data_IF_131984055626
#
_entry.id   IF_131984055626
#
_cell.length_a   1.000
_cell.length_b   1.000
_cell.length_c   1.000
_cell.angle_alpha   90.00
_cell.angle_beta   90.00
_cell.angle_gamma   90.00
#
_symmetry.space_group_name_H-M   'P 1'
#
loop_
_entity.id
_entity.type
_entity.pdbx_description
1 polymer ?
#
# COMPACT_ATOMS: atom_id res chain seq x y z
N UNK A 1 -1.52 13.36 -5.83
CA UNK A 1 -1.99 11.82 -6.01
C UNK A 1 -1.99 10.57 -4.77
N UNK A 2 -1.26 10.88 -3.83
CA UNK A 2 -1.68 10.14 -2.28
C UNK A 2 -2.88 10.56 -1.81
N UNK A 3 -3.19 11.73 -1.39
CA UNK A 3 -4.19 12.29 -0.63
C UNK A 3 -5.92 11.44 -1.32
N UNK A 4 -6.23 11.49 -2.32
CA UNK A 4 -7.44 10.64 -3.04
C UNK A 4 -7.67 9.17 -2.43
N UNK A 5 -6.18 8.42 -2.66
CA UNK A 5 -5.73 7.29 -2.29
C UNK A 5 -5.90 6.95 -1.03
N UNK A 6 -5.55 7.38 -0.02
CA UNK A 6 -5.69 7.54 1.13
C UNK A 6 -7.51 7.95 1.83
N UNK A 7 -7.73 8.61 0.94
CA UNK A 7 -9.16 8.81 1.63
C UNK A 7 -10.00 7.52 0.97
N UNK A 8 -9.88 6.98 0.17
CA UNK A 8 -10.73 6.09 -0.72
C UNK A 8 -10.32 5.30 0.26
N UNK A 9 -9.06 4.69 0.57
CA UNK A 9 -8.61 3.47 1.74
C UNK A 9 -9.23 3.80 2.87
N UNK A 10 -9.40 5.25 3.51
CA UNK A 10 -10.09 5.51 4.99
C UNK A 10 -11.90 4.95 4.66
N UNK A 11 -12.40 4.79 3.69
CA UNK A 11 -13.76 4.84 3.32
C UNK A 11 -13.89 2.61 3.19
N UNK A 12 -12.62 2.36 2.86
CA UNK A 12 -13.20 1.19 2.67
C UNK A 12 -12.98 0.23 4.05
N UNK A 13 -12.47 0.98 5.37
CA UNK A 13 -12.04 0.37 6.53
C UNK A 13 -13.51 0.06 6.80
N UNK A 14 -14.54 1.02 7.04
CA UNK A 14 -15.45 0.83 7.61
C UNK A 14 -16.67 -0.48 7.30
N UNK A 15 -16.23 -0.66 6.18
CA UNK A 15 -16.99 -1.73 4.96
C UNK A 15 -16.73 -2.92 5.60
N UNK A 16 -15.87 -3.14 6.11
CA UNK A 16 -15.03 -4.51 6.48
C UNK A 16 -15.64 -5.15 8.02
N UNK A 17 -16.23 -5.90 7.76
CA UNK A 17 -16.87 -6.81 8.88
C UNK A 17 -16.49 -7.97 9.65
N UNK A 18 -16.18 -7.95 10.90
CA UNK A 18 -15.24 -8.92 11.63
C UNK A 18 -15.91 -10.72 10.85
N UNK A 19 -16.37 -10.89 10.36
CA UNK A 19 -16.81 -12.17 9.42
C UNK A 19 -15.79 -12.29 8.43
N UNK A 20 -15.62 -11.40 8.26
CA UNK A 20 -14.86 -10.96 6.95
C UNK A 20 -13.34 -10.90 7.67
N UNK A 21 -12.91 -11.15 8.48
CA UNK A 21 -11.08 -11.31 8.69
C UNK A 21 -10.71 -12.45 8.60
N UNK A 22 -11.23 -13.43 8.49
CA UNK A 22 -10.64 -14.37 8.34
C UNK A 22 -10.79 -14.97 6.47
N UNK A 23 -11.16 -14.12 5.75
CA UNK A 23 -11.18 -14.09 4.24
C UNK A 23 -9.72 -14.25 3.99
N UNK A 24 -9.92 -15.25 2.64
CA UNK A 24 -8.42 -14.80 2.03
C UNK A 24 -8.41 -13.35 1.32
N UNK A 25 -7.00 -12.91 0.85
CA UNK A 25 -6.87 -11.78 0.47
C UNK A 25 -6.12 -12.65 -1.16
N UNK A 26 -6.10 -11.37 -2.54
CA UNK A 26 -4.98 -11.84 -2.95
C UNK A 26 -3.53 -12.00 -2.46
N UNK A 27 -2.93 -11.31 -1.55
CA UNK A 27 -2.00 -11.33 -1.12
C UNK A 27 -1.72 -12.64 -0.30
N UNK A 28 -0.92 -13.85 -0.84
CA UNK A 28 -1.24 -15.01 -0.07
C UNK A 28 -0.70 -15.26 1.70
N UNK A 29 0.05 -14.22 1.32
CA UNK A 29 0.68 -14.14 3.04
C UNK A 29 -0.21 -13.57 4.09
N UNK A 30 -1.34 -13.14 3.65
CA UNK A 30 -2.30 -12.25 4.51
C UNK A 30 -3.97 -12.60 4.61
N UNK A 31 -4.48 -13.22 5.69
CA UNK A 31 -6.17 -12.54 5.66
C UNK A 31 -6.57 -11.33 5.31
N UNK A 32 -7.63 -11.29 5.66
CA UNK A 32 -8.17 -9.75 6.11
C UNK A 32 -7.50 -9.17 7.20
N UNK A 33 -7.89 -9.51 8.04
CA UNK A 33 -7.21 -9.23 9.73
C UNK A 33 -5.88 -9.03 9.58
N UNK A 34 -5.17 -10.09 9.46
CA UNK A 34 -3.83 -9.83 9.01
C UNK A 34 -3.26 -8.06 7.95
N UNK A 35 -3.91 -8.37 6.49
CA UNK A 35 -3.57 -7.36 5.67
C UNK A 35 -4.18 -6.15 6.48
N UNK A 36 -4.94 -5.80 7.26
CA UNK A 36 -5.06 -4.59 7.86
C UNK A 36 -4.61 -3.97 8.76
N UNK A 37 -3.67 -4.78 9.90
CA UNK A 37 -2.52 -4.76 10.37
C UNK A 37 -0.85 -4.30 9.88
N UNK A 38 -1.12 -5.34 9.19
CA UNK A 38 0.02 -4.96 7.48
C UNK A 38 0.03 -3.05 7.57
N UNK A 39 -0.98 -2.97 6.67
CA UNK A 39 -1.21 -1.80 6.32
C UNK A 39 -1.11 -0.46 7.51
N UNK A 40 -1.60 -1.01 8.33
CA UNK A 40 -1.69 0.16 10.14
C UNK A 40 -0.31 0.30 9.84
N UNK A 41 0.39 -0.74 10.45
CA UNK A 41 2.21 -1.11 10.48
C UNK A 41 2.93 0.39 9.98
N UNK A 42 2.73 -0.09 8.23
CA UNK A 42 3.62 0.63 7.07
C UNK A 42 3.09 2.20 7.24
N UNK A 43 1.47 2.57 7.41
CA UNK A 43 1.31 3.75 7.72
C UNK A 43 1.94 4.20 8.59
N UNK A 44 1.86 3.87 9.91
CA UNK A 44 2.53 4.61 11.12
C UNK A 44 3.98 4.86 10.77
N UNK A 45 4.73 3.36 10.13
CA UNK A 45 5.93 3.66 9.72
C UNK A 45 6.35 4.96 8.58
N UNK A 46 5.56 5.13 7.90
CA UNK A 46 5.72 6.06 6.97
C UNK A 46 5.34 7.68 7.74
N UNK A 47 4.34 7.77 8.50
CA UNK A 47 3.83 8.71 9.25
C UNK A 47 5.71 9.10 10.24
N UNK A 48 5.68 8.00 10.69
CA UNK A 48 7.07 8.57 11.77
C UNK A 48 8.58 9.30 10.52
N UNK A 49 8.46 8.11 9.33
CA UNK A 49 9.44 8.79 8.82
C UNK A 49 9.43 10.45 8.40
N UNK A 50 8.05 10.71 7.91
CA UNK A 50 7.75 12.13 7.29
C UNK A 50 7.50 13.28 8.44
N UNK A 51 7.58 12.67 9.89
CA UNK A 51 7.46 13.29 11.37
C UNK A 51 8.73 13.89 11.41
N UNK A 52 9.98 13.12 11.15
CA UNK A 52 11.23 12.81 11.39
C UNK A 52 11.86 12.30 10.92
N UNK A 53 12.35 13.32 8.88
CA UNK A 53 12.51 12.31 7.77
C UNK A 53 14.43 12.18 7.91
N UNK A 54 15.00 13.01 8.77
CA UNK A 54 16.78 12.62 9.57
C UNK A 54 16.54 11.12 10.34
N UNK A 55 15.65 11.11 11.05
CA UNK A 55 15.40 9.72 12.25
C UNK A 55 15.71 8.37 11.47
N UNK A 56 16.53 7.98 12.27
CA UNK A 56 16.98 6.40 12.40
C UNK A 56 15.84 5.45 12.91
N UNK A 57 15.45 5.67 14.08
CA UNK A 57 13.84 5.28 15.13
C UNK A 57 12.79 5.40 14.06
N UNK A 58 12.56 4.16 13.38
CA UNK A 58 11.24 3.83 12.90
C UNK A 58 10.39 2.13 13.28
N UNK A 59 9.42 2.44 13.67
CA UNK A 59 8.31 1.75 14.60
C UNK A 59 8.51 0.36 13.33
N UNK A 60 8.82 -0.63 13.95
CA UNK A 60 8.37 -1.87 13.41
C UNK A 60 6.80 -2.20 12.33
N UNK A 61 6.69 -2.53 11.21
CA UNK A 61 5.24 -2.71 10.78
C UNK A 61 4.96 -3.75 10.85
N UNK A 62 5.34 -4.61 11.01
CA UNK A 62 5.08 -6.03 11.26
C UNK A 62 5.29 -6.32 12.94
N UNK A 63 5.40 -5.49 14.23
CA UNK A 63 5.36 -5.50 15.55
C UNK A 63 3.72 -4.58 15.65
N UNK A 64 3.13 -3.82 14.68
CA UNK A 64 1.95 -3.27 14.91
C UNK A 64 1.27 -3.67 16.06
N UNK A 65 1.42 -2.93 17.08
CA UNK A 65 -0.04 -3.21 18.22
C UNK A 65 -0.51 -2.36 18.44
N UNK A 66 -0.85 -1.13 17.94
CA UNK A 66 -1.68 -0.03 18.01
C UNK A 66 -3.22 -0.20 17.96
N UNK A 67 -4.37 0.81 18.46
CA UNK A 67 -5.73 0.84 18.00
C UNK A 67 -6.00 0.41 16.68
N UNK A 68 -6.90 -0.65 16.99
CA UNK A 68 -7.36 -0.62 15.30
C UNK A 68 -8.60 0.54 14.91
N UNK A 69 -7.69 1.42 14.68
CA UNK A 69 -8.47 2.77 14.40
C UNK A 69 -7.91 3.54 12.97
N UNK A 70 -8.07 2.60 11.93
CA UNK A 70 -7.72 2.63 10.68
C UNK A 70 -7.90 4.35 10.38
N UNK A 71 -9.19 4.66 10.22
CA UNK A 71 -9.37 6.34 10.02
C UNK A 71 -8.59 7.40 10.83
N UNK A 72 -8.30 7.21 12.21
CA UNK A 72 -7.42 7.99 12.64
C UNK A 72 -6.07 7.98 12.38
N UNK A 73 -5.62 6.77 12.42
CA UNK A 73 -4.39 6.83 11.47
C UNK A 73 -3.99 7.12 10.45
N UNK A 74 -4.89 6.98 9.03
CA UNK A 74 -4.87 8.16 7.89
C UNK A 74 -5.32 9.09 8.19
N UNK A 75 -6.14 9.68 9.03
CA UNK A 75 -6.52 10.92 9.07
C UNK A 75 -5.17 11.97 9.99
N UNK A 76 -3.88 11.38 10.37
CA UNK A 76 -2.91 11.76 11.24
C UNK A 76 -2.06 11.83 9.79
N UNK A 77 -1.62 10.36 9.31
CA UNK A 77 -0.56 10.89 8.49
C UNK A 77 -0.91 11.92 7.53
N UNK A 78 -2.14 11.96 7.00
CA UNK A 78 -2.35 12.71 6.03
C UNK A 78 -2.08 14.23 6.50
N UNK A 79 -2.09 14.54 7.96
CA UNK A 79 -1.82 15.63 8.18
C UNK A 79 -0.55 16.05 8.37
N UNK A 80 0.30 14.95 8.45
CA UNK A 80 1.70 14.59 8.73
C UNK A 80 1.95 15.58 7.14
N UNK A 81 2.04 14.06 6.18
CA UNK A 81 2.03 14.66 5.14
C UNK A 81 2.13 15.84 4.33
N UNK A 82 0.60 16.76 4.50
CA UNK A 82 0.51 18.10 4.16
C UNK A 82 1.43 18.98 4.94
N UNK A 83 1.62 18.48 6.18
CA UNK A 83 2.64 19.62 7.07
C UNK A 83 4.14 19.51 6.25
N UNK A 84 4.13 18.04 6.21
CA UNK A 84 5.94 18.01 6.23
C UNK A 84 5.96 18.67 4.23
N UNK A 85 5.39 18.31 3.11
CA UNK A 85 5.56 18.62 2.22
C UNK A 85 5.20 20.45 2.08
N UNK A 86 4.55 21.19 2.85
CA UNK A 86 4.76 22.29 3.21
C UNK A 86 5.91 22.92 3.66
N UNK A 87 6.67 22.20 4.47
CA UNK A 87 8.51 22.31 4.85
C UNK A 87 9.23 21.92 4.10
N UNK A 88 8.52 21.90 2.70
CA UNK A 88 10.12 20.99 2.03
C UNK A 88 10.15 19.57 1.58
N UNK A 89 9.07 18.16 2.06
CA UNK A 89 9.79 17.07 2.20
C UNK A 89 9.91 16.76 0.84
N UNK A 90 9.37 17.13 0.31
CA UNK A 90 9.68 16.68 -1.54
C UNK A 90 11.03 16.47 -1.72
N UNK A 91 11.80 17.48 -1.78
CA UNK A 91 12.98 17.29 -1.95
C UNK A 91 13.87 17.08 -1.02
N UNK A 92 13.48 16.74 0.52
CA UNK A 92 14.22 16.42 1.59
C UNK A 92 14.53 14.92 1.29
N UNK A 93 15.44 14.16 2.08
CA UNK A 93 16.28 13.15 2.07
C UNK A 93 15.29 12.44 3.67
N UNK A 94 14.65 11.48 3.37
CA UNK A 94 14.06 11.02 4.09
C UNK A 94 14.54 9.54 4.77
N UNK A 95 15.10 9.02 5.79
CA UNK A 95 15.67 7.83 6.21
C UNK A 95 14.35 7.22 6.13
N UNK A 96 14.67 5.76 5.64
CA UNK A 96 13.50 4.32 5.37
C UNK A 96 14.76 3.35 5.30
N UNK A 97 14.61 2.72 6.51
CA UNK A 97 15.85 1.81 6.48
C UNK A 97 15.25 0.47 6.33
N UNK A 98 13.93 0.01 6.17
CA UNK A 98 13.58 -0.90 5.76
C UNK A 98 13.30 -0.92 4.47
N UNK A 99 13.14 0.17 3.79
CA UNK A 99 13.15 -0.20 2.36
C UNK A 99 14.68 0.50 2.16
N UNK A 100 15.71 -0.36 2.39
CA UNK A 100 16.76 0.28 1.75
C UNK A 100 17.65 1.49 1.88
N UNK A 101 17.43 2.07 2.69
CA UNK A 101 18.18 3.06 3.06
C UNK A 101 17.30 4.91 2.52
N UNK A 102 18.04 5.36 2.41
CA UNK A 102 17.29 6.73 1.95
C UNK A 102 16.77 7.67 1.29
N UNK A 103 16.28 8.41 0.76
CA UNK A 103 15.61 8.95 -0.84
C UNK A 103 15.11 10.23 -0.52
N UNK A 104 14.82 10.49 -1.79
CA UNK A 104 13.91 12.19 -1.53
C UNK A 104 12.69 11.28 -1.16
N UNK A 105 11.97 12.88 -0.72
CA UNK A 105 10.86 12.40 0.21
C UNK A 105 10.03 12.22 -0.94
N UNK A 106 9.87 12.90 -2.58
CA UNK A 106 8.96 12.65 -3.28
C UNK A 106 8.80 11.28 -3.56
N UNK A 107 10.26 10.52 -3.33
CA UNK A 107 10.15 9.04 -3.73
C UNK A 107 9.49 7.79 -2.60
N UNK A 108 9.93 8.53 -1.08
CA UNK A 108 9.03 7.99 -0.37
C UNK A 108 7.45 8.07 -0.01
N UNK A 109 6.77 9.11 -1.20
CA UNK A 109 5.64 9.53 -1.26
C UNK A 109 5.58 8.56 -2.05
N UNK A 110 5.97 7.87 -3.25
CA UNK A 110 5.39 7.03 -4.20
C UNK A 110 5.18 5.88 -3.53
N UNK A 111 6.52 5.23 -2.76
CA UNK A 111 6.61 3.99 -1.55
C UNK A 111 5.33 3.92 -1.42
N UNK A 112 5.06 4.64 -0.17
CA UNK A 112 3.21 4.89 0.64
C UNK A 112 2.50 4.78 -0.98
N UNK A 113 2.41 5.22 -1.95
CA UNK A 113 1.57 5.25 -2.69
C UNK A 113 1.39 4.12 -3.33
N UNK A 114 1.90 3.34 -4.04
CA UNK A 114 2.23 1.89 -3.95
C UNK A 114 1.71 0.99 -3.38
N UNK A 115 2.12 1.32 -1.86
CA UNK A 115 1.95 -0.13 -0.78
C UNK A 115 0.23 0.32 -0.57
N UNK A 116 -0.36 1.06 -0.74
CA UNK A 116 -1.63 1.81 -0.26
C UNK A 116 -2.50 1.60 -1.39
N UNK A 117 -1.87 1.38 -2.97
CA UNK A 117 -2.86 0.78 -3.93
C UNK A 117 -2.76 -0.15 -4.09
N UNK A 118 -1.60 -1.09 -4.06
CA UNK A 118 -2.06 -2.54 -3.92
C UNK A 118 -2.37 -3.42 -3.13
N UNK A 119 -2.15 -3.10 -1.71
CA UNK A 119 -2.93 -3.62 -0.44
C UNK A 119 -4.34 -3.21 -0.40
N UNK A 120 -4.76 -1.89 -0.71
CA UNK A 120 -5.94 -1.05 -1.13
C UNK A 120 -7.12 -2.17 -2.07
N UNK A 121 -6.35 -2.54 -3.01
CA UNK A 121 -7.16 -3.36 -3.97
C UNK A 121 -7.43 -4.90 -3.66
N UNK A 122 -6.10 -5.56 -2.88
CA UNK A 122 -5.79 -6.51 -1.83
C UNK A 122 -7.54 -6.69 -1.21
N UNK A 123 -7.37 -5.48 -0.40
CA UNK A 123 -8.54 -6.17 0.24
C UNK A 123 -10.05 -5.17 -0.18
N UNK A 124 -9.99 -4.29 -0.98
CA UNK A 124 -11.02 -4.60 -1.77
C UNK A 124 -12.00 -5.87 -2.30
N UNK A 125 -10.51 -6.63 -3.30
CA UNK A 125 -11.39 -7.94 -3.38
C UNK A 125 -11.72 -9.18 -2.50
N UNK A 126 -11.02 -8.76 -1.56
CA UNK A 126 -11.47 -9.89 -0.50
C UNK A 126 -12.43 -9.71 0.12
N UNK A 127 -12.87 -8.80 0.43
CA UNK A 127 -14.31 -7.91 0.82
C UNK A 127 -15.36 -7.26 0.25
N UNK A 128 -15.61 -7.72 -1.36
CA UNK A 128 -16.28 -7.39 -1.91
C UNK A 128 -16.39 -5.88 -2.35
N UNK A 129 -15.73 -4.93 -1.93
CA UNK A 129 -15.63 -3.78 -1.99
C UNK A 129 -14.92 -2.91 -3.32
N UNK A 130 -15.60 -1.86 -3.75
CA UNK A 130 -15.07 -1.01 -5.02
C UNK A 130 -13.94 -0.41 -4.39
N UNK A 131 -12.52 -0.68 -5.48
CA UNK A 131 -11.59 0.35 -5.16
C UNK A 131 -10.96 0.46 -6.93
N UNK A 132 -11.60 1.83 -7.10
CA UNK A 132 -11.43 2.65 -8.45
C UNK A 132 -10.37 3.89 -8.01
N UNK A 133 -9.24 4.25 -8.02
CA UNK A 133 -8.06 5.33 -7.79
C UNK A 133 -8.06 5.52 -9.31
N UNK A 134 -7.65 6.72 -9.53
CA UNK A 134 -7.58 7.77 -10.36
C UNK A 134 -6.70 6.89 -11.43
N UNK A 135 -6.50 7.09 -13.01
CA UNK A 135 -6.22 5.79 -13.42
C UNK A 135 -4.48 6.96 -13.68
N UNK A 136 -4.54 8.02 -13.95
CA UNK A 136 -3.11 8.11 -14.18
C UNK A 136 -2.18 8.00 -12.77
N UNK A 137 -3.16 8.02 -11.63
CA UNK A 137 -2.25 7.73 -10.36
C UNK A 137 -1.76 6.21 -10.40
N UNK A 138 -2.57 5.41 -10.71
CA UNK A 138 -2.17 4.07 -10.99
C UNK A 138 -1.08 3.92 -12.04
N UNK A 139 -1.16 4.43 -13.35
CA UNK A 139 -0.10 4.51 -14.39
C UNK A 139 1.22 4.90 -13.95
N UNK A 140 1.13 6.21 -12.66
CA UNK A 140 2.19 6.68 -12.14
C UNK A 140 3.00 5.99 -11.33
N UNK A 141 2.48 5.63 -10.22
CA UNK A 141 2.63 4.03 -9.55
C UNK A 141 3.47 2.70 -10.27
N UNK A 142 3.08 2.52 -11.48
CA UNK A 142 3.19 1.04 -12.25
C UNK A 142 4.69 1.75 -13.00
N UNK A 143 4.69 3.05 -13.27
CA UNK A 143 5.90 3.82 -14.07
C UNK A 143 7.39 3.02 -12.92
N UNK A 144 7.41 3.97 -11.44
CA UNK A 144 7.15 4.01 -10.53
C UNK A 144 8.31 2.50 -10.11
N UNK A 145 7.37 1.68 -10.01
CA UNK A 145 7.69 0.21 -9.71
C UNK A 145 8.76 -0.31 -10.69
N UNK A 146 8.17 -0.04 -12.15
CA UNK A 146 8.76 -0.80 -13.17
C UNK A 146 10.73 -0.19 -13.39
N UNK A 147 11.01 1.00 -12.59
CA UNK A 147 11.50 1.51 -12.74
C UNK A 147 12.83 0.93 -11.53
N UNK A 148 11.95 0.55 -10.22
CA UNK A 148 13.03 0.48 -9.05
C UNK A 148 12.91 -1.45 -8.82
N UNK A 149 11.77 -1.96 -9.02
CA UNK A 149 11.86 -3.46 -8.81
C UNK A 149 12.77 -4.16 -10.06
N UNK A 150 13.62 -4.61 -9.48
CA UNK A 150 14.78 -5.45 -9.67
C UNK A 150 13.83 -7.18 -9.84
N UNK A 151 14.83 -7.91 -10.81
CA UNK A 151 14.46 -9.45 -10.71
C UNK A 151 14.55 -9.95 -9.27
N UNK A 152 15.93 -9.62 -8.48
CA UNK A 152 15.71 -10.09 -6.93
C UNK A 152 14.92 -9.96 -5.74
N UNK A 153 14.16 -9.10 -6.60
CA UNK A 153 12.81 -8.83 -5.34
C UNK A 153 11.16 -9.50 -5.60
N UNK A 154 11.94 -10.41 -6.38
CA UNK A 154 10.33 -11.49 -7.18
C UNK A 154 11.03 -12.70 -6.79
N UNK A 155 9.75 -13.48 -6.45
CA UNK A 155 9.69 -14.79 -5.90
C UNK A 155 9.35 -15.11 -4.84
N UNK A 156 9.40 -16.60 -4.21
CA UNK A 156 9.18 -16.99 -2.67
C UNK A 156 9.76 -16.43 -1.59
N UNK A 157 9.20 -16.01 -0.48
CA UNK A 157 9.47 -14.86 0.49
C UNK A 157 9.94 -13.68 -0.30
N UNK A 158 10.24 -12.96 -1.12
CA UNK A 158 10.28 -11.46 -1.67
C UNK A 158 8.98 -11.20 -1.58
N UNK A 159 9.21 -9.65 -1.51
CA UNK A 159 8.05 -8.53 -1.42
C UNK A 159 7.05 -8.98 -2.82
N UNK A 160 7.49 -8.97 -3.58
CA UNK A 160 6.85 -9.35 -5.05
C UNK A 160 6.67 -10.56 -5.43
N UNK A 161 5.51 -11.01 -6.27
CA UNK A 161 5.55 -12.29 -6.95
C UNK A 161 5.82 -12.43 -8.40
N UNK A 162 6.29 -13.34 -9.04
CA UNK A 162 6.18 -12.81 -10.45
C UNK A 162 5.36 -12.65 -11.46
N UNK A 163 5.47 -11.59 -12.20
CA UNK A 163 4.86 -10.46 -12.95
C UNK A 163 4.24 -11.42 -13.69
N UNK A 164 2.68 -11.46 -13.72
CA UNK A 164 1.50 -12.21 -14.31
C UNK A 164 1.77 -11.22 -16.00
N UNK A 165 1.32 -11.65 -17.17
CA UNK A 165 1.77 -11.08 -18.27
C UNK A 165 -0.01 -10.63 -18.65
N UNK A 166 -0.17 -9.84 -18.91
CA UNK A 166 -1.60 -8.90 -19.04
C UNK A 166 -1.09 -8.02 -20.22
N UNK A 167 -2.68 -7.95 -20.71
CA UNK A 167 -2.40 -6.87 -22.27
C UNK A 167 -2.24 -5.67 -21.81
N UNK A 168 -1.36 -4.96 -22.90
CA UNK A 168 -0.56 -3.79 -22.22
C UNK A 168 -2.11 -2.59 -22.50
N UNK A 169 -2.86 -2.75 -22.89
CA UNK A 169 -4.13 -1.82 -23.23
C UNK A 169 -4.97 -1.80 -22.03
N UNK A 170 -4.96 -2.89 -20.46
CA UNK A 170 -5.36 -3.67 -19.68
C UNK A 170 -5.60 -1.95 -18.56
N UNK A 171 -6.69 -1.44 -18.27
CA UNK A 171 -6.40 -0.43 -16.57
C UNK A 171 -4.88 -0.37 -15.99
N UNK A 172 -5.00 1.02 -15.92
CA UNK A 172 -3.91 1.07 -15.36
C UNK A 172 -3.63 0.12 -13.86
N UNK A 173 -4.50 0.37 -13.37
CA UNK A 173 -4.43 -0.70 -12.14
C UNK A 173 -4.51 -1.66 -12.09
N UNK A 174 -5.41 -2.03 -13.19
CA UNK A 174 -4.73 -4.45 -13.34
C UNK A 174 -3.26 -3.99 -13.78
N UNK A 175 -2.71 -3.81 -14.76
CA UNK A 175 -1.41 -3.34 -14.89
C UNK A 175 -0.64 -3.39 -13.75
N UNK A 176 -0.72 -2.16 -12.80
CA UNK A 176 -0.32 -2.43 -11.67
C UNK A 176 -0.26 -3.61 -10.85
N UNK A 177 -1.33 -4.46 -10.31
CA UNK A 177 -1.30 -5.51 -9.44
C UNK A 177 -0.99 -6.62 -10.17
N UNK A 178 -0.71 -6.89 -11.72
CA UNK A 178 -0.22 -7.81 -12.27
C UNK A 178 1.05 -7.59 -12.11
N UNK A 179 1.89 -6.32 -12.40
CA UNK A 179 3.15 -5.91 -12.46
C UNK A 179 3.77 -6.50 -10.89
N UNK A 180 3.05 -6.92 -9.82
CA UNK A 180 3.68 -6.44 -8.34
C UNK A 180 2.96 -8.36 -7.99
N UNK A 181 2.81 -9.14 -9.12
CA UNK A 181 2.42 -10.65 -9.00
C UNK A 181 0.95 -11.41 -9.07
N UNK A 182 0.17 -10.13 -8.87
CA UNK A 182 -1.10 -10.44 -8.14
C UNK A 182 -1.97 -10.41 -9.52
N UNK A 183 -3.13 -11.51 -9.51
CA UNK A 183 -3.94 -12.45 -10.42
C UNK A 183 -5.13 -11.08 -10.51
N UNK A 184 -5.24 -10.45 -11.64
CA UNK A 184 -6.22 -9.12 -12.00
C UNK A 184 -7.65 -10.23 -11.69
N UNK A 185 -7.78 -10.87 -11.99
CA UNK A 185 -8.95 -12.23 -12.22
C UNK A 185 -9.10 -12.41 -10.65
N UNK A 186 -8.11 -12.22 -9.96
CA UNK A 186 -8.60 -12.98 -7.96
C UNK A 186 -10.43 -12.81 -8.01
N UNK A 187 -10.56 -13.50 -7.71
CA UNK A 187 -11.83 -13.15 -6.78
C UNK A 187 -11.93 -14.63 -5.62
N UNK A 188 -12.26 -14.30 -4.31
CA UNK A 188 -12.84 -15.30 -3.17
C UNK A 188 -13.28 -16.11 -4.18
N UNK A 189 -12.80 -17.93 -3.56
CA UNK A 189 -13.52 -18.83 -3.37
C UNK A 189 -15.02 -18.67 -2.95
N UNK A 190 -15.84 -18.58 -3.64
CA UNK A 190 -17.35 -18.70 -3.59
C UNK A 190 -17.27 -20.15 -2.43
N UNK A 191 -17.62 -19.34 -1.19
CA UNK A 191 -18.05 -20.26 0.27
C UNK A 191 -20.02 -20.33 -0.53
N UNK A 192 -19.83 -21.77 -0.96
CA UNK A 192 -21.63 -22.31 -0.90
C UNK A 192 -21.28 -22.32 0.51
N UNK A 193 -22.51 -21.78 0.72
CA UNK A 193 -23.04 -21.54 1.95
C UNK A 193 -24.59 -22.71 1.56
#
# INVERSE_FOLDING_TARGET
MIFPVLEDLARQFPGITPEQDKFPTPCDDFDVSALRRHLLGWLTYFDAAFTDPSGSDRPDPSAFTGPDHPSAVIAHLTTTIRSALAGGLATATVNVPLLGGAYPGSVVIDLLLIETLGHGWDLARATGQRWNPDPQTCQHALTVLEGVIQPEYRGPGMPFGPEIAIDASAPPLERLVAFTGRDPAWAPAVQLR
#
